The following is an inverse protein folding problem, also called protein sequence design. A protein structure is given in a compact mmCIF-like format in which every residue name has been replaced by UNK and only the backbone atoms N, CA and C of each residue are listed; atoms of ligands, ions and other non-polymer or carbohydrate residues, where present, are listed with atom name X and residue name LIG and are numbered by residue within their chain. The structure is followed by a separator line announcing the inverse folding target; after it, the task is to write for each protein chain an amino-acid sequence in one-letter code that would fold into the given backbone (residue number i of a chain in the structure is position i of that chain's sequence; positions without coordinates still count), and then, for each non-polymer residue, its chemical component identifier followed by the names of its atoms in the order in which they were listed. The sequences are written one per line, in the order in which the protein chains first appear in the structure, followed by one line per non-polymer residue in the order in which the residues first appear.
data_IF_089904756956
#
_entry.id   IF_089904756956
#
_cell.length_a   1.000
_cell.length_b   1.000
_cell.length_c   1.000
_cell.angle_alpha   90.00
_cell.angle_beta   90.00
_cell.angle_gamma   90.00
#
_symmetry.space_group_name_H-M   'P 1'
#
loop_
_entity.id
_entity.type
_entity.pdbx_description
1 polymer ?
#
# COMPACT_ATOMS: atom_id res chain seq x y z
N UNK A 1 26.81 -18.71 17.90
CA UNK A 1 25.36 -17.43 18.52
C UNK A 1 24.55 -17.76 17.45
N UNK A 2 22.80 -17.80 17.28
CA UNK A 2 22.15 -18.00 16.59
C UNK A 2 22.50 -16.39 15.84
N UNK A 3 22.58 -16.81 14.26
CA UNK A 3 22.48 -15.06 13.43
C UNK A 3 21.59 -14.22 13.76
N UNK A 4 20.38 -14.74 14.07
CA UNK A 4 19.04 -13.84 13.84
C UNK A 4 19.06 -13.19 15.03
N UNK A 5 19.75 -13.39 16.02
CA UNK A 5 19.74 -12.48 17.22
C UNK A 5 21.05 -11.37 17.25
N UNK A 6 22.02 -11.85 16.66
CA UNK A 6 22.77 -10.77 15.99
C UNK A 6 22.47 -9.47 15.08
N UNK A 7 21.39 -10.22 14.25
CA UNK A 7 20.71 -9.17 13.26
C UNK A 7 19.48 -8.30 14.32
N UNK A 8 18.68 -8.85 15.14
CA UNK A 8 17.96 -8.39 16.27
C UNK A 8 18.64 -7.13 17.11
N UNK A 9 19.66 -7.61 17.75
CA UNK A 9 20.77 -7.12 18.08
C UNK A 9 20.87 -5.49 17.38
N UNK A 10 21.30 -5.56 16.55
CA UNK A 10 21.90 -4.53 15.69
C UNK A 10 20.64 -3.70 15.11
N UNK A 11 19.85 -4.33 14.88
CA UNK A 11 18.65 -3.72 14.38
C UNK A 11 17.77 -2.38 15.33
N UNK A 12 17.95 -3.10 16.38
CA UNK A 12 17.35 -2.38 18.19
C UNK A 12 18.33 -1.31 18.07
N UNK A 13 19.52 -1.59 17.98
CA UNK A 13 20.42 -0.36 18.32
C UNK A 13 20.64 0.52 17.14
N UNK A 14 20.34 0.55 16.00
CA UNK A 14 20.50 1.37 15.02
C UNK A 14 18.94 1.78 14.56
N UNK A 15 18.00 1.78 14.98
CA UNK A 15 16.63 1.78 14.37
C UNK A 15 16.40 2.17 13.04
N UNK A 16 14.74 1.82 13.13
CA UNK A 16 14.61 2.56 11.81
C UNK A 16 14.85 2.99 11.07
N UNK A 17 14.92 2.49 9.26
CA UNK A 17 15.91 4.06 8.43
C UNK A 17 16.86 4.31 8.77
N UNK A 18 17.49 3.96 9.25
CA UNK A 18 19.39 4.05 9.80
C UNK A 18 20.20 4.09 8.41
N UNK A 19 20.37 5.39 8.16
CA UNK A 19 20.70 6.31 6.92
C UNK A 19 22.00 5.29 6.61
N UNK A 20 22.98 4.68 7.63
CA UNK A 20 24.08 3.92 7.49
C UNK A 20 24.55 2.77 7.40
N UNK A 21 22.79 2.13 7.00
CA UNK A 21 23.04 0.39 7.19
C UNK A 21 23.77 -0.09 5.99
N UNK A 22 23.69 0.36 4.98
CA UNK A 22 24.46 -0.28 3.98
C UNK A 22 25.84 0.12 4.08
N UNK A 23 26.42 1.02 4.93
CA UNK A 23 27.83 0.83 4.61
C UNK A 23 28.68 0.31 6.40
N UNK A 24 27.42 0.28 7.29
CA UNK A 24 28.05 -1.00 8.44
C UNK A 24 28.05 -2.04 7.91
N UNK A 25 27.18 -2.92 6.87
CA UNK A 25 26.95 -3.64 6.47
C UNK A 25 27.93 -4.35 5.44
N UNK A 26 28.67 -3.06 4.57
CA UNK A 26 30.34 -3.18 4.07
C UNK A 26 31.02 -3.48 4.95
N UNK A 27 31.25 -2.94 5.84
CA UNK A 27 32.20 -3.64 7.23
C UNK A 27 32.22 -4.61 7.56
N UNK A 28 30.51 -4.75 8.46
CA UNK A 28 30.27 -6.20 8.93
C UNK A 28 29.50 -6.60 8.31
N UNK A 29 29.34 -8.07 7.05
CA UNK A 29 28.45 -8.44 6.52
C UNK A 29 27.53 -9.40 7.56
N UNK A 30 28.50 -9.81 8.55
CA UNK A 30 27.82 -10.76 9.53
C UNK A 30 27.84 -9.70 10.49
N UNK A 31 26.59 -9.37 11.37
CA UNK A 31 26.74 -8.80 12.24
C UNK A 31 27.13 -9.48 14.11
N UNK A 32 27.30 -10.70 14.09
CA UNK A 32 28.00 -11.92 14.87
C UNK A 32 29.65 -10.80 14.45
N UNK A 33 30.28 -10.72 13.71
CA UNK A 33 31.45 -10.08 13.46
C UNK A 33 31.69 -8.45 14.43
N UNK A 34 30.79 -7.66 13.99
CA UNK A 34 30.50 -6.57 15.12
C UNK A 34 30.58 -6.95 16.44
N UNK A 35 29.45 -7.47 16.47
CA UNK A 35 29.67 -8.00 18.04
C UNK A 35 30.74 -8.51 19.08
N UNK A 36 31.53 -9.26 18.14
CA UNK A 36 32.81 -9.99 18.74
C UNK A 36 34.31 -8.81 18.95
N UNK A 37 33.98 -7.62 17.29
CA UNK A 37 35.14 -6.57 17.44
C UNK A 37 34.38 -5.54 18.73
N UNK A 38 33.48 -5.61 18.91
CA UNK A 38 33.27 -4.51 19.75
C UNK A 38 33.13 -5.20 21.61
N UNK A 39 33.23 -6.38 21.36
CA UNK A 39 33.86 -7.20 22.57
C UNK A 39 35.29 -7.41 23.12
N UNK A 40 35.91 -7.42 22.07
CA UNK A 40 37.52 -7.56 21.74
C UNK A 40 37.91 -6.14 22.65
N UNK A 41 37.35 -5.55 21.83
CA UNK A 41 38.10 -3.87 21.59
C UNK A 41 38.99 -4.05 21.45
N UNK A 42 39.86 -4.13 20.03
CA UNK A 42 40.75 -4.82 19.41
C UNK A 42 40.66 -3.86 18.17
N UNK A 43 39.36 -3.13 18.00
CA UNK A 43 39.19 -2.31 16.72
C UNK A 43 38.59 -1.07 17.11
N UNK A 44 38.75 0.29 16.68
CA UNK A 44 37.75 1.14 17.36
C UNK A 44 36.61 1.18 16.16
N UNK A 45 35.38 1.08 17.13
CA UNK A 45 33.97 1.36 16.66
C UNK A 45 33.86 2.34 15.20
N UNK A 46 32.82 1.52 14.03
CA UNK A 46 32.97 2.04 13.21
C UNK A 46 32.26 3.29 12.96
N UNK A 47 32.88 4.36 12.35
CA UNK A 47 32.91 5.94 12.31
C UNK A 47 31.51 6.09 11.84
N UNK A 48 30.56 5.16 11.36
CA UNK A 48 29.23 5.59 11.12
C UNK A 48 27.96 5.45 12.11
N UNK A 49 28.45 4.59 12.82
CA UNK A 49 27.39 4.14 14.81
C UNK A 49 27.23 5.63 15.24
N UNK A 50 26.17 5.91 15.27
CA UNK A 50 25.89 7.18 16.59
C UNK A 50 26.39 6.83 17.94
N UNK A 51 26.28 8.02 18.86
CA UNK A 51 27.27 7.49 19.90
C UNK A 51 26.07 6.69 21.15
N UNK A 52 24.39 7.52 20.47
CA UNK A 52 23.58 6.38 21.14
C UNK A 52 23.44 4.89 20.77
N UNK A 53 23.61 4.55 19.40
CA UNK A 53 23.75 3.38 18.88
C UNK A 53 24.91 2.50 19.55
N UNK A 54 26.18 2.99 19.45
CA UNK A 54 27.78 2.66 19.88
C UNK A 54 26.96 2.41 21.28
N UNK A 55 26.56 3.00 22.13
CA UNK A 55 26.19 2.77 23.80
C UNK A 55 25.28 1.53 23.73
N UNK A 56 24.66 1.76 23.06
CA UNK A 56 23.21 0.00 23.27
C UNK A 56 23.93 -0.92 22.52
N UNK A 57 24.93 -0.77 22.03
CA UNK A 57 25.45 -2.20 21.48
C UNK A 57 26.49 -2.58 22.49
N UNK A 58 26.89 -1.58 23.38
CA UNK A 58 27.86 -2.44 24.19
C UNK A 58 27.02 -2.56 25.64
N UNK A 59 25.97 -2.24 26.01
CA UNK A 59 25.14 -1.99 27.01
C UNK A 59 24.29 -3.43 26.70
N UNK A 60 23.80 -3.62 25.57
CA UNK A 60 23.28 -5.12 25.43
C UNK A 60 24.17 -6.36 24.60
N UNK A 61 23.52 -7.53 24.43
CA UNK A 61 24.31 -8.84 24.10
C UNK A 61 22.88 -8.84 23.13
N UNK A 62 23.27 -9.90 21.83
CA UNK A 62 22.51 -10.92 20.86
C UNK A 62 21.51 -11.41 21.77
N UNK A 63 21.63 -11.97 22.94
CA UNK A 63 21.69 -13.58 23.68
C UNK A 63 19.82 -12.42 24.38
N UNK A 64 19.88 -11.18 24.49
CA UNK A 64 19.17 -10.11 25.14
C UNK A 64 17.20 -10.21 24.27
N UNK A 65 17.43 -10.89 23.05
CA UNK A 65 16.41 -10.91 22.41
C UNK A 65 15.96 -12.00 21.90
N UNK A 66 16.56 -13.05 22.82
CA UNK A 66 15.52 -14.64 22.83
C UNK A 66 14.90 -15.07 23.08
N UNK A 67 14.02 -13.59 24.04
CA UNK A 67 12.61 -13.82 24.36
C UNK A 67 11.57 -13.41 23.15
N UNK A 68 12.38 -12.32 22.51
CA UNK A 68 11.80 -11.42 21.59
C UNK A 68 11.26 -12.42 20.50
N UNK A 69 12.37 -13.47 19.92
CA UNK A 69 12.63 -14.59 19.12
C UNK A 69 11.62 -15.31 19.43
N UNK A 70 11.40 -16.22 20.37
CA UNK A 70 10.48 -16.48 20.96
C UNK A 70 9.13 -16.62 20.77
N UNK A 71 8.69 -14.77 21.63
CA UNK A 71 7.38 -14.19 21.23
C UNK A 71 6.96 -14.57 19.47
N UNK A 72 7.53 -14.10 18.70
CA UNK A 72 7.79 -13.74 17.38
C UNK A 72 7.24 -15.29 17.06
N UNK A 73 7.85 -16.29 17.16
CA UNK A 73 7.72 -17.80 16.45
C UNK A 73 6.44 -17.95 17.14
N UNK A 74 6.01 -17.99 18.73
CA UNK A 74 4.95 -18.85 19.36
C UNK A 74 3.26 -17.77 18.55
N UNK A 75 3.38 -16.46 18.04
CA UNK A 75 2.55 -16.24 17.44
C UNK A 75 2.56 -15.74 16.12
N UNK A 76 3.14 -16.65 15.20
CA UNK A 76 3.25 -16.73 13.97
C UNK A 76 3.79 -15.46 13.29
N UNK A 77 4.94 -14.64 13.59
CA UNK A 77 5.23 -13.66 13.09
C UNK A 77 6.86 -14.30 12.64
N UNK A 78 6.90 -14.17 11.42
CA UNK A 78 8.53 -14.07 10.59
C UNK A 78 9.28 -13.05 10.91
N UNK A 79 10.78 -13.49 11.14
CA UNK A 79 11.05 -12.26 11.14
C UNK A 79 12.49 -12.12 10.01
N UNK A 80 12.70 -11.68 9.64
CA UNK A 80 13.46 -11.71 8.06
C UNK A 80 14.48 -10.80 8.38
N UNK A 81 15.74 -11.51 7.84
CA UNK A 81 16.98 -10.82 7.70
C UNK A 81 17.31 -10.51 6.51
N UNK A 82 18.44 -9.84 6.21
CA UNK A 82 19.11 -9.36 4.89
C UNK A 82 19.86 -10.32 4.67
N UNK A 83 20.61 -11.63 5.19
CA UNK A 83 21.28 -12.32 4.65
C UNK A 83 20.21 -13.75 4.34
N UNK A 84 18.72 -13.78 4.41
CA UNK A 84 17.67 -14.69 4.43
C UNK A 84 17.57 -14.45 2.87
N UNK A 85 17.65 -15.73 2.30
CA UNK A 85 17.00 -15.94 0.55
C UNK A 85 15.62 -15.39 0.84
N UNK A 86 14.92 -15.42 1.90
CA UNK A 86 13.28 -15.09 1.71
C UNK A 86 12.80 -13.76 2.24
N UNK A 87 13.87 -12.81 2.36
CA UNK A 87 14.34 -11.16 2.56
C UNK A 87 13.79 -10.89 1.74
N UNK A 88 12.97 -9.32 1.26
CA UNK A 88 12.74 -9.19 0.27
C UNK A 88 13.64 -8.63 -0.85
N UNK A 89 13.93 -9.11 -1.91
CA UNK A 89 14.54 -8.14 -3.49
C UNK A 89 15.06 -6.61 -3.18
N UNK A 90 13.84 -6.55 -3.15
CA UNK A 90 13.63 -4.70 -3.40
C UNK A 90 13.81 -4.13 -2.54
N UNK A 91 14.12 -4.45 -1.34
CA UNK A 91 14.49 -3.72 -0.10
C UNK A 91 16.09 -3.69 0.41
N UNK A 92 16.69 -4.84 -0.47
CA UNK A 92 18.16 -4.83 -0.06
C UNK A 92 19.03 -3.91 -0.65
N UNK A 93 18.34 -3.01 -1.66
CA UNK A 93 19.51 -2.20 -2.21
C UNK A 93 18.79 -0.46 -1.75
N UNK A 94 18.06 -0.49 -0.92
CA UNK A 94 17.94 0.45 0.10
C UNK A 94 19.11 0.83 1.12
N UNK A 95 19.28 2.19 0.70
CA UNK A 95 20.45 2.55 1.48
C UNK A 95 20.32 2.42 3.31
N UNK A 96 19.12 2.62 3.69
CA UNK A 96 18.26 2.49 4.55
C UNK A 96 17.46 1.43 4.70
N UNK A 97 18.25 -0.05 4.65
CA UNK A 97 17.47 -1.26 4.42
C UNK A 97 16.80 -1.37 5.69
N UNK A 98 15.67 -2.36 6.33
CA UNK A 98 15.29 -3.14 7.09
C UNK A 98 16.74 -3.72 7.80
N UNK A 99 16.78 -3.86 9.10
CA UNK A 99 17.85 -4.96 9.28
C UNK A 99 17.21 -5.84 10.35
N UNK A 100 16.18 -5.84 10.01
CA UNK A 100 15.04 -6.72 10.83
C UNK A 100 13.41 -6.32 10.11
N UNK A 101 12.97 -7.30 9.71
CA UNK A 101 11.56 -7.43 9.02
C UNK A 101 10.68 -8.31 9.86
N UNK A 102 9.43 -7.39 10.59
CA UNK A 102 8.53 -8.53 10.96
C UNK A 102 7.38 -8.71 10.06
N UNK A 103 7.31 -10.55 9.80
CA UNK A 103 5.93 -10.39 9.09
C UNK A 103 4.76 -10.80 9.57
N UNK A 104 3.85 -11.28 9.06
CA UNK A 104 2.37 -11.93 9.18
C UNK A 104 1.97 -12.47 7.98
N UNK A 105 1.29 -13.59 7.82
CA UNK A 105 0.98 -13.84 6.53
C UNK A 105 1.84 -14.81 6.02
N UNK A 106 1.78 -14.89 4.14
CA UNK A 106 2.84 -15.36 3.81
C UNK A 106 3.76 -14.72 2.74
N UNK A 107 5.02 -15.16 3.71
CA UNK A 107 6.26 -14.77 3.12
C UNK A 107 6.78 -14.65 1.47
N UNK A 108 5.87 -15.62 1.12
CA UNK A 108 5.82 -16.62 -0.45
C UNK A 108 5.55 -14.76 -1.68
N UNK A 109 4.84 -14.14 -0.79
CA UNK A 109 4.18 -13.08 -1.72
C UNK A 109 5.26 -12.02 -1.53
N UNK A 110 6.44 -11.77 -1.01
CA UNK A 110 7.16 -10.70 -1.07
C UNK A 110 8.19 -10.88 -1.87
N UNK A 111 8.44 -11.59 -3.07
CA UNK A 111 9.53 -12.34 -4.13
C UNK A 111 8.89 -12.43 -4.98
N UNK A 112 9.37 -12.89 -6.31
CA UNK A 112 9.10 -13.01 -7.74
C UNK A 112 7.52 -13.12 -8.03
N UNK A 113 7.50 -11.68 -8.05
CA UNK A 113 6.22 -11.37 -8.62
C UNK A 113 6.01 -9.76 -9.09
N UNK A 114 4.83 -9.22 -9.72
CA UNK A 114 4.94 -8.06 -10.27
C UNK A 114 4.26 -6.95 -8.91
N UNK A 115 4.84 -5.96 -8.62
CA UNK A 115 4.06 -5.28 -7.60
C UNK A 115 3.90 -3.54 -8.12
N UNK A 116 2.93 -3.15 -7.75
CA UNK A 116 2.38 -1.67 -7.40
C UNK A 116 2.23 -0.95 -6.56
N UNK A 117 2.66 -0.08 -6.03
CA UNK A 117 2.32 0.63 -4.96
C UNK A 117 0.80 1.79 -5.30
N UNK A 118 -0.16 1.49 -4.42
CA UNK A 118 -1.17 2.51 -5.04
C UNK A 118 -1.42 3.11 -3.18
N UNK A 119 -0.95 4.70 -3.37
CA UNK A 119 -1.42 5.30 -1.84
C UNK A 119 -2.35 6.61 -2.26
N UNK A 120 -2.56 7.64 -1.33
CA UNK A 120 -3.11 8.18 -1.41
C UNK A 120 -3.72 9.01 -0.20
N UNK A 121 -4.89 9.66 0.14
CA UNK A 121 -5.21 10.17 1.27
C UNK A 121 -6.05 9.27 1.86
N UNK A 122 -6.00 9.53 3.40
CA UNK A 122 -6.90 8.86 4.10
C UNK A 122 -8.18 9.30 4.44
N UNK A 123 -8.52 10.54 3.40
CA UNK A 123 -10.10 11.27 3.47
C UNK A 123 -10.26 11.07 2.12
N UNK A 124 -10.57 10.32 1.56
CA UNK A 124 -10.48 10.48 -0.29
C UNK A 124 -12.07 11.16 -0.38
N UNK A 125 -12.32 11.47 -1.65
CA UNK A 125 -13.15 11.53 -1.96
C UNK A 125 -14.58 10.47 -2.56
N UNK A 126 -15.16 10.65 -2.77
CA UNK A 126 -16.17 9.34 -3.59
C UNK A 126 -15.44 8.46 -4.74
N UNK A 127 -14.76 10.15 -5.76
CA UNK A 127 -14.30 9.46 -7.04
C UNK A 127 -12.92 9.18 -6.40
N UNK A 128 -12.16 9.68 -5.61
CA UNK A 128 -10.55 8.77 -5.72
C UNK A 128 -10.94 7.61 -4.85
N UNK A 129 -12.08 6.84 -3.80
CA UNK A 129 -12.19 6.03 -3.64
C UNK A 129 -12.97 4.82 -4.70
N UNK A 130 -13.21 5.53 -5.90
CA UNK A 130 -14.02 4.45 -6.86
C UNK A 130 -12.35 4.23 -7.41
N UNK A 131 -11.77 5.41 -8.21
CA UNK A 131 -10.49 5.39 -8.91
C UNK A 131 -9.49 4.45 -8.45
N UNK A 132 -9.14 4.67 -7.36
CA UNK A 132 -8.15 4.01 -6.70
C UNK A 132 -8.58 2.08 -6.11
N UNK A 133 -9.89 1.57 -6.08
CA UNK A 133 -10.19 0.58 -5.80
C UNK A 133 -10.68 0.03 -7.36
N UNK A 134 -11.25 0.54 -8.67
CA UNK A 134 -11.01 -0.18 -9.84
C UNK A 134 -9.61 -0.38 -10.62
N UNK A 135 -8.84 0.79 -10.50
CA UNK A 135 -7.32 0.53 -10.61
C UNK A 135 -6.60 -0.55 -10.10
N UNK A 136 -6.69 -0.72 -8.88
CA UNK A 136 -6.23 -1.47 -8.05
C UNK A 136 -6.98 -3.21 -8.66
N UNK A 137 -8.36 -2.78 -8.82
CA UNK A 137 -9.04 -4.10 -9.32
C UNK A 137 -8.46 -5.03 -9.84
N UNK A 138 -8.48 -3.95 -11.26
CA UNK A 138 -7.77 -4.33 -12.58
C UNK A 138 -6.38 -4.99 -12.69
N UNK A 139 -5.87 -4.42 -11.67
CA UNK A 139 -3.86 -4.61 -11.86
C UNK A 139 -4.03 -5.82 -11.14
N UNK A 140 -4.63 -6.22 -10.04
CA UNK A 140 -4.97 -7.22 -9.46
C UNK A 140 -5.12 -8.90 -10.38
N UNK A 141 -6.34 -8.74 -10.91
CA UNK A 141 -6.98 -9.39 -11.95
C UNK A 141 -5.41 -9.72 -13.15
N UNK A 142 -4.86 -8.76 -13.65
CA UNK A 142 -3.68 -9.15 -14.03
C UNK A 142 -2.28 -9.64 -13.72
N UNK A 143 -2.79 -9.99 -12.35
CA UNK A 143 -1.76 -10.78 -11.28
C UNK A 143 -0.58 -9.91 -10.75
N UNK A 144 -1.05 -8.55 -10.56
CA UNK A 144 -0.34 -7.53 -10.47
C UNK A 144 -0.29 -7.74 -8.25
N UNK A 145 0.54 -7.83 -7.59
CA UNK A 145 0.77 -7.12 -5.98
C UNK A 145 0.55 -5.86 -5.57
N UNK A 146 -0.50 -6.00 -4.95
CA UNK A 146 -0.58 -4.31 -4.43
C UNK A 146 -0.13 -4.18 -3.03
N UNK A 147 1.16 -3.48 -3.11
CA UNK A 147 1.71 -2.77 -2.12
C UNK A 147 0.80 -1.52 -1.42
N UNK A 148 0.66 -1.23 -0.15
CA UNK A 148 0.05 -0.08 0.29
C UNK A 148 0.63 -0.32 1.46
N UNK A 149 0.10 0.87 2.41
CA UNK A 149 0.71 1.00 4.10
C UNK A 149 -0.85 0.60 5.17
N UNK A 150 -1.79 -0.31 4.34
CA UNK A 150 -2.60 -0.36 5.01
C UNK A 150 -3.40 0.75 6.19
N UNK A 151 -3.73 2.21 5.90
CA UNK A 151 -3.90 3.21 6.36
C UNK A 151 -5.33 3.25 5.51
N UNK A 152 -6.12 4.17 6.91
CA UNK A 152 -7.46 4.64 6.08
C UNK A 152 -7.25 5.78 4.95
N UNK A 153 -8.99 5.50 3.99
CA UNK A 153 -8.91 5.73 2.88
C UNK A 153 -8.29 4.97 1.31
N UNK A 154 -7.46 5.66 0.55
CA UNK A 154 -6.59 4.87 -0.68
C UNK A 154 -5.90 3.65 -0.22
N UNK A 155 -5.25 3.67 0.91
CA UNK A 155 -4.32 2.52 0.67
C UNK A 155 -5.45 1.44 1.10
N UNK A 156 -6.36 1.47 2.08
CA UNK A 156 -7.58 0.58 2.29
C UNK A 156 -8.40 0.14 1.21
N UNK A 157 -8.45 1.17 0.38
CA UNK A 157 -9.38 0.65 -1.26
C UNK A 157 -8.46 -0.40 -2.33
N UNK A 158 -7.21 0.11 -2.32
CA UNK A 158 -6.36 -0.68 -2.69
C UNK A 158 -5.79 -2.49 -2.41
N UNK A 159 -5.98 -2.40 -1.00
CA UNK A 159 -6.29 -3.83 -0.14
C UNK A 159 -6.89 -4.67 -0.59
N UNK A 160 -8.53 -3.79 -0.32
CA UNK A 160 -9.68 -4.32 -0.21
C UNK A 160 -9.78 -4.90 -1.83
N UNK A 161 -9.43 -4.14 -3.09
CA UNK A 161 -9.21 -4.16 -4.41
C UNK A 161 -8.88 -5.77 -4.78
N UNK A 162 -7.59 -5.92 -4.13
CA UNK A 162 -6.32 -7.42 -4.68
C UNK A 162 -7.39 -8.44 -3.32
N UNK A 163 -8.15 -8.32 -2.54
CA UNK A 163 -8.45 -9.27 -1.46
C UNK A 163 -9.60 -9.96 -2.31
N UNK A 164 -10.87 -9.00 -3.02
CA UNK A 164 -11.74 -9.38 -3.92
C UNK A 164 -11.35 -9.77 -5.08
N UNK A 165 -10.32 -9.75 -5.81
CA UNK A 165 -9.55 -10.42 -6.95
C UNK A 165 -9.02 -11.75 -6.35
N UNK A 166 -8.66 -11.70 -5.00
CA UNK A 166 -8.10 -13.42 -4.48
C UNK A 166 -6.90 -13.10 -5.11
N UNK A 167 -6.21 -12.28 -4.60
CA UNK A 167 -4.56 -11.66 -4.98
C UNK A 167 -4.03 -11.23 -4.35
N UNK A 168 -2.93 -11.80 -4.23
CA UNK A 168 -2.12 -11.65 -2.48
C UNK A 168 -1.53 -10.17 -2.76
N UNK A 169 -1.78 -9.65 -1.41
CA UNK A 169 -1.17 -8.00 -1.29
C UNK A 169 -0.71 -7.58 -0.50
N UNK A 170 0.76 -6.77 -0.16
CA UNK A 170 1.90 -6.49 1.17
C UNK A 170 1.47 -5.60 1.02
N UNK A 171 0.99 -5.34 2.77
CA UNK A 171 0.84 -4.03 3.51
C UNK A 171 2.37 -3.89 4.37
N UNK A 172 3.15 -2.78 4.32
CA UNK A 172 3.84 -2.36 5.04
C UNK A 172 3.19 -1.56 5.74
N UNK A 173 3.25 -1.48 8.11
CA UNK A 173 3.11 -0.99 8.83
C UNK A 173 3.80 0.21 9.64
N UNK A 174 3.51 1.31 10.10
CA UNK A 174 4.72 1.97 10.74
C UNK A 174 3.93 1.92 12.13
N UNK A 175 3.56 0.43 12.72
CA UNK A 175 3.53 0.65 14.26
C UNK A 175 4.48 -0.88 14.09
N UNK A 176 3.94 -1.58 15.63
CA UNK A 176 4.14 -2.87 15.84
C UNK A 176 3.54 -4.33 15.44
N UNK A 177 4.24 -5.01 14.57
CA UNK A 177 3.99 -5.96 13.75
C UNK A 177 2.28 -6.35 14.55
N UNK A 178 2.07 -6.49 15.52
CA UNK A 178 1.11 -7.21 16.73
C UNK A 178 0.01 -6.33 16.50
N UNK A 179 0.32 -4.68 15.94
CA UNK A 179 -0.70 -3.80 16.32
C UNK A 179 -1.59 -3.44 14.95
N UNK A 180 -2.82 -3.23 14.99
CA UNK A 180 -3.67 -3.00 13.80
C UNK A 180 -3.91 -1.19 13.86
N UNK A 181 -3.35 -0.37 12.64
CA UNK A 181 -3.53 0.58 13.19
C UNK A 181 -3.85 1.45 11.67
N UNK A 182 -5.40 1.84 11.12
CA UNK A 182 -5.98 1.63 12.57
C UNK A 182 -6.89 0.35 12.50
N UNK A 183 -7.43 0.94 13.90
CA UNK A 183 -8.11 -0.43 14.08
C UNK A 183 -9.35 -1.04 13.71
N UNK A 184 -10.10 -0.01 12.60
CA UNK A 184 -10.84 -0.03 11.77
C UNK A 184 -10.60 -1.03 10.26
N UNK A 185 -9.20 -1.32 10.18
CA UNK A 185 -8.98 -2.09 9.70
C UNK A 185 -8.49 -3.43 9.41
N UNK A 186 -8.41 -3.92 11.01
CA UNK A 186 -8.86 -5.31 11.47
C UNK A 186 -9.07 -6.12 11.04
N UNK A 187 -10.25 -6.40 10.20
CA UNK A 187 -10.55 -7.57 9.32
C UNK A 187 -10.13 -7.73 7.83
N UNK A 188 -9.53 -6.43 7.30
CA UNK A 188 -8.86 -6.37 6.35
C UNK A 188 -7.25 -7.12 6.52
N UNK A 189 -7.10 -6.60 7.40
CA UNK A 189 -5.36 -7.32 7.96
C UNK A 189 -5.82 -8.49 7.51
N UNK A 190 -6.53 -9.36 8.75
CA UNK A 190 -7.00 -10.64 8.78
C UNK A 190 -7.20 -11.14 6.97
N UNK A 191 -8.34 -10.43 6.02
CA UNK A 191 -8.42 -11.18 4.85
C UNK A 191 -7.27 -10.93 3.97
N UNK A 192 -6.31 -10.22 4.36
CA UNK A 192 -4.52 -9.96 3.76
C UNK A 192 -4.25 -11.18 4.23
N UNK A 193 -4.26 -11.55 5.45
CA UNK A 193 -3.48 -12.44 5.68
C UNK A 193 -3.55 -14.10 5.43
N UNK A 194 -4.85 -14.16 5.30
CA UNK A 194 -5.61 -15.59 4.74
C UNK A 194 -5.61 -15.24 3.33
N UNK A 195 -5.62 -14.67 2.78
CA UNK A 195 -5.44 -14.44 0.92
C UNK A 195 -4.14 -14.70 0.33
N UNK A 196 -3.35 -15.19 1.37
CA UNK A 196 -1.72 -15.19 0.60
C UNK A 196 -1.25 -14.14 0.61
N UNK A 197 -1.33 -12.57 1.21
CA UNK A 197 -0.76 -11.88 1.51
C UNK A 197 -0.19 -11.72 2.69
N UNK A 198 0.68 -10.69 2.51
CA UNK A 198 2.01 -10.49 3.55
C UNK A 198 1.58 -9.35 4.38
N UNK A 199 1.81 -8.85 5.85
CA UNK A 199 1.87 -7.74 6.76
C UNK A 199 3.51 -7.79 7.12
N UNK A 200 3.77 -6.15 6.85
CA UNK A 200 4.65 -6.01 7.31
C UNK A 200 5.25 -5.21 8.31
N UNK A 201 6.24 -5.32 9.34
CA UNK A 201 6.63 -3.79 10.21
C UNK A 201 7.91 -3.96 10.34
N UNK A 202 8.99 -2.85 10.28
CA UNK A 202 10.19 -2.95 11.29
C UNK A 202 9.71 -2.67 12.92
N UNK A 203 8.96 -2.96 13.36
CA UNK A 203 8.84 -2.46 14.65
C UNK A 203 8.48 -3.50 15.33
N UNK A 204 8.73 -4.12 16.33
CA UNK A 204 8.54 -5.58 17.15
C UNK A 204 7.12 -5.33 17.57
N UNK A 205 7.03 -6.93 17.91
CA UNK A 205 5.92 -7.17 18.81
C UNK A 205 6.14 -5.70 20.19
N UNK A 206 4.80 -5.77 20.70
CA UNK A 206 5.00 -4.63 21.64
C UNK A 206 5.86 -3.22 21.70
N UNK A 207 5.91 -3.17 20.86
CA UNK A 207 6.51 -1.98 20.22
C UNK A 207 5.84 -0.99 20.30
N UNK A 208 5.94 0.26 21.41
CA UNK A 208 5.17 1.33 22.14
C UNK A 208 5.03 2.89 21.23
N UNK A 209 6.10 3.15 20.39
CA UNK A 209 6.69 4.03 19.99
C UNK A 209 5.54 4.26 18.50
N UNK A 210 5.16 5.31 18.57
CA UNK A 210 3.75 5.62 17.36
C UNK A 210 3.93 6.75 16.74
N UNK A 211 4.66 7.48 16.43
CA UNK A 211 4.93 8.80 15.81
C UNK A 211 4.53 8.99 14.01
N UNK A 212 4.35 10.61 13.92
CA UNK A 212 4.41 10.71 12.61
C UNK A 212 5.82 10.23 11.91
N UNK A 213 6.62 10.31 12.20
CA UNK A 213 7.89 9.71 11.77
C UNK A 213 7.92 8.42 11.65
N UNK A 214 7.53 7.36 12.48
CA UNK A 214 7.33 6.07 11.85
C UNK A 214 6.52 5.68 10.66
N UNK A 215 5.39 6.78 10.30
CA UNK A 215 4.67 6.59 9.39
C UNK A 215 5.51 7.30 8.23
N UNK A 216 5.92 8.02 8.27
CA UNK A 216 6.93 8.45 7.21
C UNK A 216 8.26 7.91 6.94
N UNK A 217 8.57 7.22 7.82
CA UNK A 217 9.87 6.43 7.61
C UNK A 217 9.31 5.10 7.12
N UNK A 218 8.39 4.56 7.33
CA UNK A 218 7.64 3.37 6.47
C UNK A 218 7.21 3.50 5.09
N UNK A 219 7.31 4.88 4.34
CA UNK A 219 6.62 4.86 3.47
C UNK A 219 7.48 4.46 2.56
N UNK A 220 9.01 4.58 2.83
CA UNK A 220 10.04 4.17 1.96
C UNK A 220 10.18 2.86 1.41
N UNK A 221 9.63 1.83 2.37
CA UNK A 221 9.19 0.62 2.49
C UNK A 221 8.00 -0.11 0.96
N UNK A 222 7.23 0.96 1.12
CA UNK A 222 5.75 0.84 0.34
C UNK A 222 6.58 0.80 -1.53
N UNK A 223 7.53 2.54 -1.19
CA UNK A 223 7.79 3.04 -2.77
C UNK A 223 9.46 2.00 -3.13
N UNK A 224 10.22 1.18 -2.05
CA UNK A 224 10.94 0.12 -2.68
C UNK A 224 10.16 -0.99 -3.14
N UNK A 225 9.21 -1.83 -2.33
CA UNK A 225 8.94 -3.00 -2.85
C UNK A 225 7.78 -2.86 -3.85
N UNK A 226 7.69 -1.80 -4.59
CA UNK A 226 6.67 -1.24 -5.81
C UNK A 226 7.47 -1.33 -7.13
N UNK A 227 7.44 -1.74 -8.07
CA UNK A 227 8.36 -1.04 -9.43
C UNK A 227 7.37 -0.33 -9.74
N UNK A 228 6.24 0.45 -9.47
CA UNK A 228 5.75 1.72 -10.09
C UNK A 228 4.50 2.27 -9.12
N UNK A 229 4.92 3.39 -8.46
CA UNK A 229 4.04 3.66 -7.56
C UNK A 229 2.28 4.78 -7.90
N UNK A 230 1.37 4.31 -7.50
CA UNK A 230 0.44 4.84 -8.28
C UNK A 230 -0.20 5.55 -7.25
N UNK A 231 -0.53 7.29 -7.40
CA UNK A 231 -1.66 7.57 -6.36
C UNK A 231 -2.56 8.19 -6.95
N UNK A 232 -3.43 8.20 -6.49
CA UNK A 232 -5.12 8.41 -6.55
C UNK A 232 -5.50 10.07 -6.58
N UNK A 233 -5.58 9.74 -5.06
CA UNK A 233 -5.68 11.43 -4.88
C UNK A 233 -4.99 11.94 -3.84
N UNK A 234 -4.11 12.89 -3.98
CA UNK A 234 -3.22 13.67 -3.02
C UNK A 234 -3.65 15.56 -2.42
N UNK A 235 -3.34 15.86 -1.66
CA UNK A 235 -3.44 17.06 -1.41
C UNK A 235 -1.49 17.72 -1.85
N UNK A 236 -1.70 19.51 -1.73
CA UNK A 236 -0.22 19.61 -2.17
C UNK A 236 0.96 19.45 -0.63
N UNK A 237 0.34 19.20 0.29
CA UNK A 237 1.08 18.59 1.22
C UNK A 237 0.70 17.86 2.44
N UNK A 238 0.46 16.81 1.77
CA UNK A 238 0.49 15.31 2.24
C UNK A 238 1.40 14.18 2.78
N UNK A 239 1.25 13.12 3.82
CA UNK A 239 1.96 12.47 3.76
C UNK A 239 2.28 11.48 2.58
N UNK A 240 1.37 11.38 1.68
CA UNK A 240 1.50 10.77 0.10
C UNK A 240 2.39 11.42 -0.68
N UNK A 241 3.07 12.33 -0.68
CA UNK A 241 3.72 12.87 -1.79
C UNK A 241 5.46 12.81 -0.74
N UNK A 242 5.28 12.16 0.53
CA UNK A 242 6.81 12.02 1.06
C UNK A 242 7.10 10.24 0.53
N UNK A 243 5.98 9.43 0.26
CA UNK A 243 6.10 8.22 -0.54
C UNK A 243 6.69 8.67 -2.34
N UNK A 244 5.76 9.36 -3.02
CA UNK A 244 6.46 9.99 -4.35
C UNK A 244 8.06 10.55 -4.17
N UNK A 245 8.59 11.20 -3.35
CA UNK A 245 10.00 11.29 -3.39
C UNK A 245 10.74 10.12 -3.14
N UNK A 246 10.34 8.93 -2.11
CA UNK A 246 10.90 8.11 -1.77
C UNK A 246 11.20 7.12 -3.34
N UNK A 247 9.93 6.93 -4.03
CA UNK A 247 9.84 6.45 -5.54
C UNK A 247 10.81 7.13 -6.76
N UNK A 248 10.48 8.78 -6.48
CA UNK A 248 11.61 9.05 -7.62
C UNK A 248 13.02 9.10 -7.02
N UNK A 249 13.59 9.27 -5.78
CA UNK A 249 14.55 8.62 -5.14
C UNK A 249 15.11 7.04 -5.51
N UNK A 250 14.12 6.41 -5.91
CA UNK A 250 14.61 4.81 -5.87
C UNK A 250 14.16 4.66 -7.64
N UNK A 251 13.83 5.87 -8.44
CA UNK A 251 14.01 5.73 -10.10
C UNK A 251 12.33 4.88 -10.39
N UNK A 252 11.82 4.94 -9.25
CA UNK A 252 10.64 4.03 -9.87
C UNK A 252 9.51 5.02 -10.29
N UNK A 253 9.15 4.46 -11.57
CA UNK A 253 7.64 5.42 -12.12
C UNK A 253 6.79 5.85 -11.14
N UNK A 254 6.10 7.22 -11.34
CA UNK A 254 5.10 7.26 -10.72
C UNK A 254 3.98 7.61 -11.39
N UNK A 255 2.62 6.94 -11.42
CA UNK A 255 1.61 7.54 -12.14
C UNK A 255 0.49 8.15 -10.80
N UNK A 256 -0.16 9.14 -11.44
CA UNK A 256 -1.36 9.89 -10.99
C UNK A 256 -2.55 9.94 -11.29
N UNK A 257 -3.47 9.67 -10.72
CA UNK A 257 -4.84 10.00 -11.29
C UNK A 257 -5.26 11.33 -11.28
N UNK A 258 -5.55 11.93 -12.54
CA UNK A 258 -5.96 13.21 -13.10
C UNK A 258 -7.32 13.20 -12.14
N UNK A 259 -7.37 14.62 -11.55
CA UNK A 259 -8.77 15.23 -10.53
C UNK A 259 -9.07 16.61 -11.02
N UNK A 260 -10.19 16.87 -10.38
CA UNK A 260 -10.89 18.43 -10.64
C UNK A 260 -9.68 19.18 -10.24
N UNK A 261 -9.37 20.59 -11.39
CA UNK A 261 -9.09 21.48 -10.66
C UNK A 261 -9.67 21.99 -9.61
N UNK A 262 -10.96 22.11 -9.16
CA UNK A 262 -11.37 22.48 -8.11
C UNK A 262 -11.68 21.97 -6.76
N UNK A 263 -10.77 20.23 -6.73
CA UNK A 263 -10.70 19.71 -5.82
C UNK A 263 -9.44 19.77 -5.02
N UNK A 264 -9.53 20.50 -3.81
CA UNK A 264 -8.47 20.32 -2.89
C UNK A 264 -7.60 18.56 -3.06
N UNK A 265 -8.47 17.74 -2.98
CA UNK A 265 -7.95 16.32 -3.15
C UNK A 265 -6.97 15.82 -4.22
N UNK A 266 -7.40 16.66 -5.33
CA UNK A 266 -6.53 16.50 -6.36
C UNK A 266 -5.77 17.59 -6.55
N UNK A 267 -5.45 18.34 -6.15
CA UNK A 267 -4.11 19.72 -5.79
C UNK A 267 -2.61 18.88 -6.16
N UNK A 268 -2.41 17.64 -5.56
CA UNK A 268 -1.14 17.08 -5.04
C UNK A 268 -0.94 16.06 -6.52
N UNK A 269 -2.08 15.67 -6.75
CA UNK A 269 -1.88 14.64 -8.29
C UNK A 269 -2.08 15.66 -9.39
N UNK A 270 -2.35 16.45 -9.31
CA UNK A 270 -2.37 17.37 -10.70
C UNK A 270 -1.47 18.36 -10.72
N UNK A 271 -0.42 18.68 -9.44
CA UNK A 271 0.87 19.39 -9.56
C UNK A 271 1.60 18.70 -9.88
N UNK A 272 1.80 17.01 -9.61
CA UNK A 272 3.12 15.96 -10.18
C UNK A 272 2.43 15.96 -11.76
N UNK A 273 1.47 15.50 -12.36
CA UNK A 273 1.21 15.66 -13.76
C UNK A 273 1.90 17.04 -14.54
N UNK A 274 1.48 18.08 -13.70
CA UNK A 274 1.76 19.50 -14.41
C UNK A 274 3.15 19.96 -14.46
N UNK A 275 3.79 18.97 -13.30
CA UNK A 275 5.61 19.29 -13.67
C UNK A 275 6.23 17.99 -14.03
N UNK A 276 5.23 17.27 -14.76
CA UNK A 276 5.92 15.78 -15.19
C UNK A 276 6.65 14.43 -14.15
N UNK A 277 6.11 15.04 -13.03
CA UNK A 277 7.21 14.01 -11.42
C UNK A 277 5.96 12.62 -12.00
N UNK A 278 5.29 12.78 -12.53
CA UNK A 278 4.23 11.59 -12.56
C UNK A 278 3.79 11.36 -13.90
N UNK A 279 3.10 10.36 -14.54
CA UNK A 279 2.25 9.92 -15.62
C UNK A 279 1.04 9.85 -15.31
N UNK A 280 0.43 9.99 -16.40
CA UNK A 280 -1.39 9.99 -16.32
C UNK A 280 -1.47 8.66 -15.69
N UNK A 281 -2.60 8.29 -15.31
CA UNK A 281 -2.94 6.85 -14.52
C UNK A 281 -4.62 7.26 -14.81
N UNK A 282 -5.25 6.80 -16.02
CA UNK A 282 -6.52 7.14 -16.86
C UNK A 282 -7.16 5.41 -16.79
N UNK A 283 -6.54 4.51 -16.76
CA UNK A 283 -7.07 3.21 -16.89
C UNK A 283 -5.50 2.33 -16.33
N UNK A 284 -5.79 1.44 -16.17
CA UNK A 284 -4.90 0.15 -15.30
C UNK A 284 -4.10 -0.15 -16.67
N UNK A 285 -4.55 -0.39 -17.37
CA UNK A 285 -3.34 -0.98 -18.76
C UNK A 285 -2.13 0.32 -18.69
N UNK A 286 -2.18 1.73 -18.41
CA UNK A 286 -1.47 3.05 -17.78
C UNK A 286 -0.17 1.92 -17.16
N UNK A 287 -0.84 1.55 -16.18
CA UNK A 287 -0.08 1.11 -15.04
C UNK A 287 0.82 -0.28 -15.37
N UNK A 288 -0.14 -1.00 -16.23
CA UNK A 288 0.23 -2.60 -16.60
C UNK A 288 1.57 -2.24 -17.74
N UNK A 289 1.42 -1.74 -18.88
CA UNK A 289 2.31 -1.12 -19.60
C UNK A 289 4.07 -0.60 -18.79
N UNK A 290 4.08 0.05 -17.98
CA UNK A 290 4.82 0.08 -17.01
C UNK A 290 5.45 -1.42 -16.73
N UNK A 291 4.60 -1.70 -15.87
CA UNK A 291 5.38 -3.19 -15.49
C UNK A 291 5.49 -4.29 -16.59
N UNK A 292 5.49 -3.81 -18.13
CA UNK A 292 5.77 -4.76 -18.73
C UNK A 292 4.67 -6.63 -18.81
N UNK A 293 3.17 -6.09 -18.40
CA UNK A 293 2.52 -6.76 -18.60
C UNK A 293 1.11 -6.30 -19.77
N UNK A 294 1.20 -7.00 -20.95
CA UNK A 294 0.32 -6.69 -21.79
C UNK A 294 -0.69 -6.81 -21.49
N UNK A 295 -1.73 -5.83 -22.52
CA UNK A 295 -2.77 -5.94 -22.59
C UNK A 295 -3.34 -7.26 -22.73
N UNK A 296 -3.51 -8.61 -23.08
CA UNK A 296 -3.61 -9.36 -23.32
C UNK A 296 -3.81 -10.35 -21.91
N UNK A 297 -3.42 -9.94 -20.81
CA UNK A 297 -3.26 -10.63 -19.82
C UNK A 297 -4.38 -10.22 -18.61
N UNK A 298 -4.46 -8.47 -18.93
CA UNK A 298 -5.96 -8.18 -18.48
C UNK A 298 -7.59 -8.91 -18.91
N UNK A 299 -7.77 -9.48 -17.79
CA UNK A 299 -8.79 -10.29 -17.65
C UNK A 299 -10.31 -9.62 -17.84
N UNK A 300 -11.33 -9.79 -18.33
CA UNK A 300 -12.32 -9.46 -19.68
C UNK A 300 -12.59 -7.98 -18.83
N UNK A 301 -12.60 -7.11 -19.65
CA UNK A 301 -13.57 -5.67 -19.61
C UNK A 301 -14.59 -5.72 -18.30
N UNK A 302 -14.51 -4.74 -17.43
CA UNK A 302 -16.19 -4.66 -17.06
C UNK A 302 -16.95 -5.01 -17.54
N UNK A 303 -18.03 -6.31 -17.22
CA UNK A 303 -19.38 -6.70 -18.10
C UNK A 303 -19.80 -5.25 -18.26
N UNK A 304 -19.57 -4.70 -19.32
CA UNK A 304 -20.45 -3.33 -19.88
C UNK A 304 -22.02 -3.43 -19.30
N UNK A 305 -22.50 -2.49 -18.17
CA UNK A 305 -23.98 -2.83 -18.33
C UNK A 305 -24.51 -3.04 -19.82
N UNK A 306 -25.11 -4.21 -20.11
CA UNK A 306 -25.84 -4.35 -20.97
C UNK A 306 -27.57 -3.72 -20.90
N UNK A 307 -28.13 -2.56 -21.41
CA UNK A 307 -29.65 -1.83 -21.59
C UNK A 307 -30.52 -3.29 -21.72
N UNK A 308 -30.05 -3.88 -22.57
CA UNK A 308 -31.28 -4.66 -23.14
C UNK A 308 -31.22 -5.81 -21.91
N UNK A 309 -30.68 -6.01 -20.99
CA UNK A 309 -30.78 -7.11 -19.96
C UNK A 309 -31.59 -6.57 -18.68
N UNK A 310 -31.94 -5.19 -18.82
CA UNK A 310 -33.23 -4.41 -17.75
C UNK A 310 -34.20 -4.10 -18.13
N UNK A 311 -35.28 -4.00 -17.49
CA UNK A 311 -36.94 -3.99 -17.49
C UNK A 311 -36.93 -2.46 -18.49
N UNK A 312 -37.98 -2.34 -19.65
CA UNK A 312 -38.26 -1.42 -20.12
C UNK A 312 -38.15 0.09 -19.29
N UNK A 313 -38.23 0.04 -18.21
CA UNK A 313 -38.43 1.47 -17.71
C UNK A 313 -36.82 1.57 -17.00
N UNK A 314 -36.19 0.45 -16.24
CA UNK A 314 -34.70 0.96 -16.38
C UNK A 314 -33.58 1.41 -17.58
N UNK A 315 -34.37 0.43 -19.13
CA UNK A 315 -33.46 1.33 -20.10
C UNK A 315 -34.56 2.87 -20.39
N UNK A 316 -35.53 2.94 -20.32
CA UNK A 316 -36.10 4.15 -20.67
C UNK A 316 -35.26 5.69 -19.20
N UNK A 317 -35.21 5.06 -17.84
CA UNK A 317 -33.99 5.64 -16.59
C UNK A 317 -32.29 6.00 -17.62
N UNK A 318 -32.03 4.80 -17.96
CA UNK A 318 -30.75 4.88 -18.24
C UNK A 318 -30.35 6.26 -19.53
N UNK A 319 -31.31 5.72 -20.48
CA UNK A 319 -31.08 6.39 -21.65
C UNK A 319 -30.85 8.01 -20.78
N UNK A 320 -31.78 8.45 -20.27
CA UNK A 320 -31.34 9.90 -19.50
C UNK A 320 -30.82 10.19 -18.28
N UNK A 321 -29.94 8.89 -17.76
CA UNK A 321 -28.86 8.94 -16.90
C UNK A 321 -27.90 9.65 -17.66
N UNK A 322 -27.03 10.62 -16.79
CA UNK A 322 -25.84 11.29 -16.79
C UNK A 322 -24.54 11.02 -15.70
N UNK A 323 -23.24 10.97 -16.41
CA UNK A 323 -22.29 10.89 -15.66
C UNK A 323 -22.13 11.70 -14.03
N UNK A 324 -23.20 12.98 -14.05
CA UNK A 324 -23.14 13.96 -13.36
C UNK A 324 -24.35 13.13 -12.59
N UNK A 325 -24.32 13.69 -11.12
CA UNK A 325 -25.46 13.25 -10.15
C UNK A 325 -26.87 13.81 -10.56
N UNK A 326 -27.93 12.97 -11.01
CA UNK A 326 -29.48 13.50 -10.89
C UNK A 326 -30.53 13.53 -9.99
N UNK A 327 -31.21 14.34 -9.42
CA UNK A 327 -32.15 13.54 -8.73
C UNK A 327 -33.26 13.41 -9.21
N UNK A 328 -34.33 12.50 -8.26
CA UNK A 328 -34.98 11.63 -8.79
C UNK A 328 -35.93 12.25 -9.48
N UNK A 329 -36.67 13.94 -9.27
CA UNK A 329 -37.40 14.47 -9.90
C UNK A 329 -36.83 14.85 -11.26
N UNK A 330 -35.51 15.51 -11.33
CA UNK A 330 -34.98 15.28 -12.82
C UNK A 330 -35.46 13.85 -13.50
N UNK A 331 -35.06 12.96 -13.18
CA UNK A 331 -34.99 11.20 -13.56
C UNK A 331 -36.44 10.94 -13.88
N UNK A 332 -37.90 11.72 -13.36
CA UNK A 332 -38.98 11.51 -14.06
C UNK A 332 -39.17 12.34 -14.58
N UNK A 333 -38.77 13.66 -14.70
CA UNK A 333 -38.79 14.67 -15.94
C UNK A 333 -38.44 13.95 -17.31
N UNK A 334 -37.34 14.03 -16.68
CA UNK A 334 -36.38 13.05 -18.03
C UNK A 334 -37.18 11.96 -19.05
N UNK A 335 -37.54 11.48 -18.11
CA UNK A 335 -37.57 9.66 -18.62
C UNK A 335 -39.42 9.83 -18.66
N UNK A 336 -39.86 10.91 -18.78
CA UNK A 336 -41.86 10.93 -18.35
C UNK A 336 -42.02 9.45 -17.38
N UNK A 337 -41.56 9.27 -16.56
CA UNK A 337 -42.04 8.36 -15.19
C UNK A 337 -42.75 8.63 -13.88
N UNK A 338 -43.42 8.23 -13.41
CA UNK A 338 -43.52 8.40 -12.32
C UNK A 338 -42.20 7.77 -11.18
N UNK A 339 -42.42 8.87 -9.51
CA UNK A 339 -41.36 8.81 -9.17
C UNK A 339 -41.29 7.27 -8.46
N UNK A 340 -42.35 6.40 -8.32
CA UNK A 340 -41.87 5.26 -7.81
C UNK A 340 -41.57 4.46 -9.63
N UNK A 341 -41.53 4.38 -9.89
CA UNK A 341 -41.24 3.44 -11.45
C UNK A 341 -39.57 3.89 -11.19
N UNK A 342 -39.29 5.16 -11.57
CA UNK A 342 -38.07 5.59 -11.42
C UNK A 342 -37.22 5.05 -10.08
N UNK A 343 -38.05 4.79 -8.76
CA UNK A 343 -37.09 3.98 -8.23
C UNK A 343 -36.55 3.20 -8.65
N UNK A 344 -37.55 2.16 -8.94
CA UNK A 344 -37.43 0.66 -8.84
C UNK A 344 -36.56 0.53 -10.23
N UNK A 345 -36.46 1.58 -11.25
CA UNK A 345 -35.57 1.75 -12.32
C UNK A 345 -34.07 1.70 -11.88
N UNK A 346 -33.99 2.75 -10.75
CA UNK A 346 -32.83 3.13 -10.67
C UNK A 346 -32.24 2.09 -9.73
N UNK A 347 -32.89 1.66 -8.82
CA UNK A 347 -32.73 -0.30 -8.00
C UNK A 347 -32.25 -1.01 -8.66
N UNK A 348 -32.68 -1.27 -10.07
CA UNK A 348 -32.60 -2.23 -10.65
C UNK A 348 -31.16 -2.14 -11.36
N UNK A 349 -30.88 -1.00 -11.85
CA UNK A 349 -29.85 -0.16 -12.60
C UNK A 349 -28.84 -0.32 -11.72
N UNK A 350 -28.36 0.22 -11.04
CA UNK A 350 -27.68 -0.06 -9.44
C UNK A 350 -27.42 -1.59 -9.03
N UNK A 351 -28.19 -2.29 -8.97
CA UNK A 351 -28.07 -3.96 -8.95
C UNK A 351 -27.01 -4.82 -9.95
N UNK A 352 -27.70 -4.12 -11.33
CA UNK A 352 -27.05 -4.47 -12.89
C UNK A 352 -25.65 -3.48 -13.17
N UNK A 353 -24.94 -2.39 -11.82
CA UNK A 353 -23.77 -2.18 -12.17
C UNK A 353 -24.13 -0.85 -13.88
N UNK A 354 -25.52 -0.48 -14.07
CA UNK A 354 -25.78 0.72 -14.75
C UNK A 354 -25.88 1.69 -14.12
N UNK A 355 -26.24 1.77 -12.67
CA UNK A 355 -26.58 3.43 -12.10
C UNK A 355 -25.56 3.32 -10.55
N UNK A 356 -25.23 4.40 -10.55
CA UNK A 356 -24.83 4.33 -8.85
C UNK A 356 -25.84 5.55 -8.18
N UNK A 357 -26.01 4.94 -6.95
CA UNK A 357 -26.62 6.24 -5.72
C UNK A 357 -26.10 7.15 -5.08
N UNK A 358 -25.78 8.19 -5.08
CA UNK A 358 -25.44 9.34 -4.57
C UNK A 358 -26.09 9.73 -3.17
N UNK A 359 -25.27 10.51 -2.25
CA UNK A 359 -25.96 10.97 -0.77
C UNK A 359 -27.12 12.21 -1.62
N UNK A 360 -28.30 12.16 -0.95
CA UNK A 360 -29.55 13.06 -1.29
C UNK A 360 -30.30 12.51 -2.21
N UNK A 361 -30.74 11.22 -2.29
CA UNK A 361 -31.23 10.31 -3.59
C UNK A 361 -30.94 10.72 -5.03
N UNK A 362 -29.47 11.35 -5.39
CA UNK A 362 -29.12 11.17 -6.45
C UNK A 362 -28.90 9.85 -7.29
N UNK A 363 -28.50 9.67 -8.31
CA UNK A 363 -28.03 8.81 -9.24
C UNK A 363 -27.66 9.79 -10.69
N UNK A 364 -26.17 8.40 -10.57
CA UNK A 364 -25.53 8.79 -12.11
C UNK A 364 -24.98 7.39 -12.80
N UNK A 365 -25.10 7.37 -14.10
CA UNK A 365 -24.60 6.41 -15.17
C UNK A 365 -23.12 6.15 -14.65
N UNK A 366 -22.43 5.11 -14.41
CA UNK A 366 -21.36 4.17 -14.51
C UNK A 366 -20.45 3.99 -15.62
#
# INVERSE_FOLDING_TARGET
MDKILAWLWLADAVGSGCQYAQELLTLYPDPAELYDALRAGTEAPPACLTPHALAQLRDTTPFDYEERLDHCLLSGIDVLTPDEGVYPDRLRDLPDLPLALYVTGDIACLNGRRYAGMVGTRRPSTYGRQAAFDLSLAMARAGVVLVSGLADGLDSEAHRAAVQADVPTVAFLGTAIDKTYPASNAKLRTAIEKGGGAVCSEYPPGYSGRTTGTFLARNRLIAAQSEALCVAEARTRSGTLNTVGHAERLGRPVLAVPGSIYSALSEGTNELLRTHRAEPLCKAADALDILGIGAETAAPAQQRFDPATVSADAQAVYAVLKPTPQSIDALCAAASLPAGRVLAACTELELMGGAQAQPGRRYNAL
#
